data_IF_603616387622
#
_entry.id   IF_603616387622
#
_cell.length_a   1.000
_cell.length_b   1.000
_cell.length_c   1.000
_cell.angle_alpha   90.00
_cell.angle_beta   90.00
_cell.angle_gamma   90.00
#
_symmetry.space_group_name_H-M   'P 1'
#
loop_
_entity.id
_entity.type
_entity.pdbx_description
1 polymer ?
#
# COMPACT_ATOMS: atom_id res chain seq x y z
N UNK A 1 -18.88 -29.75 14.88
CA UNK A 1 -18.29 -30.99 14.36
C UNK A 1 -17.45 -30.29 13.18
N UNK A 2 -15.99 -30.46 13.73
CA UNK A 2 -15.41 -29.41 12.36
C UNK A 2 -14.76 -30.81 11.64
N UNK A 3 -14.01 -30.23 10.60
CA UNK A 3 -13.20 -31.17 9.07
C UNK A 3 -11.87 -31.28 9.44
N UNK A 4 -11.12 -32.05 9.49
CA UNK A 4 -9.48 -32.35 10.05
C UNK A 4 -8.81 -32.69 8.63
N UNK A 5 -8.12 -31.38 8.35
CA UNK A 5 -7.18 -31.76 7.07
C UNK A 5 -5.89 -31.94 7.34
N UNK A 6 -5.00 -32.80 7.02
CA UNK A 6 -3.96 -32.76 7.14
C UNK A 6 -3.23 -32.32 5.32
N UNK A 7 -2.44 -30.63 5.44
CA UNK A 7 -1.78 -30.19 4.53
C UNK A 7 -0.29 -30.85 3.79
N UNK A 8 -0.44 -31.02 2.84
CA UNK A 8 1.15 -31.56 2.70
C UNK A 8 2.01 -30.43 3.40
N UNK A 9 3.63 -30.68 3.79
CA UNK A 9 4.33 -29.87 4.41
C UNK A 9 3.49 -29.78 6.08
N UNK A 10 2.79 -29.93 6.89
CA UNK A 10 2.51 -29.88 8.16
C UNK A 10 2.28 -31.21 8.90
N UNK A 11 3.27 -30.89 10.05
CA UNK A 11 3.54 -31.83 11.35
C UNK A 11 2.24 -32.89 11.55
N UNK A 12 1.00 -32.11 11.90
CA UNK A 12 -0.55 -32.41 11.88
C UNK A 12 -1.13 -31.90 11.03
N UNK A 13 -2.54 -32.60 11.73
CA UNK A 13 -3.77 -31.83 11.13
C UNK A 13 -4.43 -30.79 11.70
N UNK A 14 -4.93 -30.24 10.79
CA UNK A 14 -5.29 -28.77 11.08
C UNK A 14 -6.51 -27.97 11.03
N UNK A 15 -7.62 -27.43 12.18
CA UNK A 15 -8.63 -26.79 11.64
C UNK A 15 -8.55 -25.99 10.94
N UNK A 16 -10.26 -25.76 9.98
CA UNK A 16 -10.10 -25.08 9.33
C UNK A 16 -12.14 -24.36 8.89
N UNK A 17 -12.16 -23.33 8.76
CA UNK A 17 -13.32 -22.89 8.61
C UNK A 17 -13.46 -23.45 7.35
N UNK A 18 -14.86 -23.97 7.24
CA UNK A 18 -15.21 -24.39 5.44
C UNK A 18 -15.40 -23.75 4.95
N UNK A 19 -15.55 -22.03 4.67
CA UNK A 19 -15.45 -21.08 3.97
C UNK A 19 -14.67 -20.53 3.65
N UNK A 20 -13.25 -21.32 3.73
CA UNK A 20 -11.63 -21.25 3.35
C UNK A 20 -11.43 -22.20 2.53
N UNK A 21 -12.36 -22.89 2.43
CA UNK A 21 -12.05 -24.36 1.96
C UNK A 21 -12.14 -23.98 0.07
N UNK A 22 -11.84 -24.98 -0.70
CA UNK A 22 -12.30 -25.32 -1.86
C UNK A 22 -12.03 -26.74 -2.66
N UNK A 23 -12.91 -27.10 -3.16
CA UNK A 23 -12.81 -28.58 -4.08
C UNK A 23 -12.25 -27.72 -5.38
N UNK A 24 -11.68 -26.44 -5.66
CA UNK A 24 -11.33 -26.91 -7.11
C UNK A 24 -9.55 -25.44 -6.52
N UNK A 25 -8.74 -26.22 -7.35
CA UNK A 25 -8.09 -24.53 -7.11
C UNK A 25 -7.77 -23.31 -6.96
N UNK A 26 -7.30 -22.52 -6.49
CA UNK A 26 -7.41 -21.03 -6.52
C UNK A 26 -6.92 -20.85 -7.94
N UNK A 27 -7.67 -19.65 -8.55
CA UNK A 27 -7.11 -19.19 -9.60
C UNK A 27 -5.94 -18.79 -9.06
N UNK A 28 -5.36 -17.86 -10.49
CA UNK A 28 -3.79 -17.44 -10.22
C UNK A 28 -3.79 -15.63 -9.36
N UNK A 29 -3.33 -15.29 -8.61
CA UNK A 29 -3.73 -13.91 -8.21
C UNK A 29 -3.47 -12.78 -9.20
N UNK A 30 -4.14 -11.81 -8.57
CA UNK A 30 -4.29 -10.77 -9.65
C UNK A 30 -2.43 -10.17 -9.43
N UNK A 31 -2.39 -10.08 -10.97
CA UNK A 31 -0.68 -9.49 -11.71
C UNK A 31 0.21 -10.74 -11.87
N UNK A 32 -0.94 -11.88 -11.74
CA UNK A 32 0.34 -13.02 -11.73
C UNK A 32 1.58 -12.89 -10.83
N UNK A 33 0.79 -12.70 -9.84
CA UNK A 33 2.32 -13.20 -8.51
C UNK A 33 1.89 -14.17 -7.85
N UNK A 34 2.73 -13.83 -6.69
CA UNK A 34 2.92 -15.04 -5.72
C UNK A 34 2.79 -14.80 -4.64
N UNK A 35 1.96 -15.58 -3.85
CA UNK A 35 1.95 -15.56 -2.33
C UNK A 35 3.20 -15.82 -1.96
N UNK A 36 3.92 -15.14 -0.63
CA UNK A 36 5.08 -14.61 -0.16
C UNK A 36 5.87 -14.27 -0.73
N UNK A 37 5.74 -13.94 -2.05
CA UNK A 37 6.72 -12.67 -2.83
C UNK A 37 6.35 -11.65 -2.11
N UNK A 38 7.69 -10.86 -2.23
CA UNK A 38 7.91 -9.41 -2.26
C UNK A 38 7.73 -8.61 -2.98
N UNK A 39 6.66 -7.30 -2.84
CA UNK A 39 6.76 -5.89 -3.28
C UNK A 39 6.91 -4.85 -2.42
N UNK A 40 7.20 -3.71 -3.37
CA UNK A 40 7.32 -2.33 -2.72
C UNK A 40 6.16 -1.20 -3.25
N UNK A 41 5.37 -0.55 -1.97
CA UNK A 41 4.57 0.31 -1.94
C UNK A 41 5.31 1.94 -2.68
N UNK A 42 4.41 2.00 -3.51
CA UNK A 42 4.61 3.07 -4.52
C UNK A 42 3.74 4.25 -4.45
N UNK A 43 2.53 3.56 -3.81
CA UNK A 43 1.42 4.96 -3.24
C UNK A 43 2.51 6.42 -2.39
N UNK A 44 1.03 6.68 -2.04
CA UNK A 44 0.85 7.77 -1.27
C UNK A 44 1.44 7.22 0.24
N UNK A 45 2.31 7.66 0.83
CA UNK A 45 1.89 7.23 2.46
C UNK A 45 0.98 7.27 3.15
N UNK A 46 1.01 6.84 4.23
CA UNK A 46 -0.64 7.07 4.83
C UNK A 46 -0.32 6.23 6.25
N UNK A 47 -1.24 6.52 7.10
CA UNK A 47 -1.31 6.40 8.27
C UNK A 47 -2.82 6.47 8.75
N UNK A 48 -3.21 4.72 9.25
CA UNK A 48 -4.42 4.30 9.27
C UNK A 48 -5.04 4.23 10.79
N UNK A 49 -6.03 5.04 10.75
CA UNK A 49 -6.43 4.94 12.80
C UNK A 49 -6.29 3.45 13.70
N UNK A 50 -5.60 2.79 12.99
CA UNK A 50 -5.74 1.12 13.55
C UNK A 50 -4.06 1.09 14.06
N UNK A 51 -3.34 2.01 13.51
CA UNK A 51 -2.14 1.69 13.85
C UNK A 51 -1.22 1.37 12.91
N UNK A 52 -2.14 0.65 11.63
CA UNK A 52 -0.57 0.25 10.70
C UNK A 52 -0.60 1.39 9.61
N UNK A 53 0.47 1.51 8.85
CA UNK A 53 1.23 2.48 8.14
C UNK A 53 1.60 1.99 6.76
N UNK A 54 1.18 2.49 5.75
CA UNK A 54 2.30 2.61 4.36
C UNK A 54 3.35 3.61 4.42
N UNK A 55 4.63 3.29 3.76
CA UNK A 55 5.23 4.16 3.87
C UNK A 55 6.23 3.65 2.36
N UNK A 56 6.24 4.67 1.51
CA UNK A 56 6.61 4.92 -0.22
C UNK A 56 7.61 4.60 -0.07
N UNK A 57 8.10 3.26 -0.67
CA UNK A 57 9.24 2.42 -1.08
C UNK A 57 9.40 1.29 -0.28
N UNK A 58 8.73 1.24 0.77
CA UNK A 58 8.69 -0.34 2.19
C UNK A 58 8.39 -1.10 1.49
N UNK A 59 8.63 -2.29 1.54
CA UNK A 59 8.53 -3.43 0.74
C UNK A 59 7.95 -4.12 2.11
N UNK A 60 6.63 -5.12 1.09
CA UNK A 60 6.11 -5.96 1.98
C UNK A 60 5.79 -7.52 1.55
N UNK A 61 5.34 -8.21 1.77
CA UNK A 61 4.99 -9.60 1.40
C UNK A 61 3.44 -9.93 1.22
N UNK A 62 3.35 -10.61 -0.05
CA UNK A 62 1.77 -10.97 -0.15
C UNK A 62 1.06 -12.32 0.20
N UNK A 63 0.26 -12.05 0.77
CA UNK A 63 -0.40 -12.79 1.78
C UNK A 63 -1.69 -13.27 0.66
N UNK A 64 -2.43 -12.79 -0.03
CA UNK A 64 -3.34 -13.43 -1.15
C UNK A 64 -4.06 -12.39 -1.78
N UNK A 65 -4.92 -12.48 -2.31
CA UNK A 65 -5.68 -11.25 -3.06
C UNK A 65 -6.64 -10.63 -1.98
N UNK A 66 -6.83 -9.15 -2.53
CA UNK A 66 -7.31 -8.32 -1.26
C UNK A 66 -8.77 -8.89 -1.04
N UNK A 67 -9.51 -8.62 0.19
CA UNK A 67 -10.93 -8.89 0.58
C UNK A 67 -11.28 -7.82 1.09
N UNK A 68 -10.77 -6.42 0.67
CA UNK A 68 -12.03 -5.39 0.37
C UNK A 68 -12.51 -5.62 -0.44
N UNK A 69 -14.09 -5.06 -1.15
CA UNK A 69 -14.73 -5.12 -1.82
C UNK A 69 -14.23 -3.63 -3.16
N UNK A 70 -13.84 -2.95 -2.96
CA UNK A 70 -13.03 -2.12 -3.68
C UNK A 70 -12.02 -2.61 -4.66
N UNK A 71 -11.16 -3.56 -3.72
CA UNK A 71 -10.20 -4.12 -4.41
C UNK A 71 -10.16 -5.31 -5.07
N UNK A 72 -11.50 -5.92 -4.98
CA UNK A 72 -11.87 -7.11 -5.50
C UNK A 72 -11.31 -7.59 -7.28
N UNK A 73 -9.94 -8.64 -7.54
CA UNK A 73 -9.67 -8.09 -8.81
C UNK A 73 -8.42 -7.45 -9.05
N UNK A 74 -8.22 -6.44 -8.28
CA UNK A 74 -7.21 -5.35 -8.49
C UNK A 74 -6.11 -4.93 -7.40
N UNK A 75 -6.29 -5.80 -6.66
CA UNK A 75 -5.39 -5.86 -5.43
C UNK A 75 -4.72 -7.10 -5.07
N UNK A 76 -3.80 -6.35 -3.72
CA UNK A 76 -3.55 -7.54 -2.84
C UNK A 76 -3.60 -7.63 -1.28
N UNK A 77 -3.81 -8.57 -0.69
CA UNK A 77 -3.48 -8.24 0.79
C UNK A 77 -1.72 -8.56 1.26
N UNK A 78 -1.26 -7.11 1.52
CA UNK A 78 0.15 -7.20 1.75
C UNK A 78 0.16 -7.47 3.59
N UNK A 79 1.62 -7.53 3.94
CA UNK A 79 1.99 -7.54 5.03
C UNK A 79 3.48 -6.71 4.89
N UNK A 80 3.28 -5.73 5.70
CA UNK A 80 4.48 -4.94 5.64
C UNK A 80 4.85 -4.44 7.06
N UNK A 81 6.56 -4.58 7.24
CA UNK A 81 7.09 -4.50 8.77
C UNK A 81 6.62 -3.38 9.60
N UNK A 82 6.41 -3.97 10.65
CA UNK A 82 6.01 -2.65 11.74
C UNK A 82 4.35 -2.34 11.85
N UNK A 83 3.27 -3.06 10.89
CA UNK A 83 2.20 -2.87 10.93
C UNK A 83 2.19 -4.53 11.65
N UNK A 84 0.71 -3.92 12.69
CA UNK A 84 -0.20 -5.34 13.23
C UNK A 84 -0.70 -6.43 12.46
N UNK A 85 -1.55 -5.43 11.44
CA UNK A 85 -2.33 -6.33 10.35
C UNK A 85 -1.79 -6.12 9.09
N UNK A 86 -2.43 -6.59 8.10
CA UNK A 86 -2.39 -7.10 6.88
C UNK A 86 -3.28 -6.03 6.21
N UNK A 87 -2.36 -5.46 4.94
CA UNK A 87 -3.36 -3.79 4.30
C UNK A 87 -3.10 -4.54 2.51
N UNK A 88 -4.90 -4.06 2.63
CA UNK A 88 -5.36 -4.42 0.84
C UNK A 88 -4.31 -3.31 0.09
N UNK A 89 -3.81 -3.68 -0.97
CA UNK A 89 -3.19 -2.37 -1.74
C UNK A 89 -3.84 -2.88 -2.99
N UNK A 90 -3.92 -1.84 -3.65
CA UNK A 90 -4.47 -1.79 -5.25
C UNK A 90 -3.02 -2.38 -6.25
N UNK A 91 -2.62 -2.77 -7.13
CA UNK A 91 -1.90 -3.04 -7.85
C UNK A 91 -0.74 -2.09 -8.53
N UNK A 92 -1.31 -1.09 -8.86
CA UNK A 92 -1.12 0.19 -9.01
C UNK A 92 -0.77 0.92 -8.02
N UNK A 93 -0.45 0.81 -6.93
CA UNK A 93 0.49 0.92 -5.87
C UNK A 93 1.30 0.29 -5.63
N UNK A 94 1.76 -0.82 -6.40
CA UNK A 94 2.69 -1.60 -6.07
C UNK A 94 3.92 -1.89 -7.44
N UNK A 95 4.87 -2.09 -6.42
CA UNK A 95 6.00 -2.61 -8.10
C UNK A 95 7.08 -3.97 -7.34
N UNK A 96 7.28 -4.61 -8.64
CA UNK A 96 8.55 -5.41 -8.47
C UNK A 96 9.60 -4.97 -8.04
N UNK A 97 10.27 -4.16 -8.41
CA UNK A 97 11.34 -3.18 -8.03
C UNK A 97 11.51 -2.21 -6.97
N UNK A 98 12.74 -2.01 -6.17
CA UNK A 98 12.45 -1.22 -5.36
C UNK A 98 12.24 0.39 -5.99
N UNK A 99 11.49 1.42 -5.68
CA UNK A 99 11.32 2.53 -6.09
C UNK A 99 12.44 3.62 -5.74
N UNK A 100 12.71 4.29 -6.66
CA UNK A 100 13.74 5.21 -7.11
C UNK A 100 13.35 6.84 -5.67
N UNK A 101 14.38 7.42 -5.07
CA UNK A 101 13.74 8.17 -4.27
C UNK A 101 13.17 9.11 -4.73
N UNK A 102 12.13 9.86 -3.90
CA UNK A 102 11.86 11.27 -4.59
C UNK A 102 12.32 12.08 -5.21
N UNK A 103 11.67 13.02 -6.41
CA UNK A 103 12.06 13.89 -6.67
C UNK A 103 13.07 14.56 -5.85
N UNK A 104 14.03 15.80 -5.86
CA UNK A 104 15.25 15.94 -5.00
C UNK A 104 15.69 15.70 -3.90
N UNK A 105 16.03 14.27 -4.25
CA UNK A 105 16.12 13.76 -3.02
C UNK A 105 15.70 13.58 -1.60
N UNK A 106 14.40 13.90 -1.66
CA UNK A 106 13.12 14.10 -0.96
C UNK A 106 12.98 12.76 -0.06
N UNK A 107 12.38 13.03 1.17
CA UNK A 107 12.18 11.75 2.06
C UNK A 107 10.33 12.02 2.27
N UNK A 108 9.82 10.76 2.28
CA UNK A 108 8.43 10.42 2.72
C UNK A 108 8.65 11.08 4.51
N UNK A 109 7.83 11.50 5.28
CA UNK A 109 7.44 12.24 6.16
C UNK A 109 8.20 13.46 6.62
N UNK A 110 9.12 14.10 5.76
CA UNK A 110 9.67 15.48 5.73
C UNK A 110 9.38 16.76 5.73
N UNK A 111 9.46 17.43 6.00
CA UNK A 111 8.92 18.71 6.20
C UNK A 111 9.57 19.85 5.27
N UNK A 112 8.80 20.44 4.32
CA UNK A 112 8.88 21.65 3.50
C UNK A 112 7.92 22.51 3.66
N UNK A 113 8.64 23.82 3.30
CA UNK A 113 7.92 24.71 3.56
C UNK A 113 7.20 25.12 1.97
N UNK A 114 6.56 25.68 1.80
CA UNK A 114 5.51 26.66 0.61
C UNK A 114 6.03 27.91 0.26
N UNK A 115 6.89 28.18 -0.59
CA UNK A 115 7.60 29.20 -1.53
C UNK A 115 6.90 30.01 -2.45
N UNK A 116 5.30 28.99 -3.01
CA UNK A 116 4.80 29.86 -3.69
C UNK A 116 4.26 31.00 -3.64
N UNK A 117 3.30 31.81 -4.35
CA UNK A 117 2.04 32.46 -4.08
C UNK A 117 0.96 31.55 -3.18
N UNK A 118 0.58 32.52 -2.23
CA UNK A 118 -0.05 31.96 -1.31
C UNK A 118 -1.82 32.01 -2.68
N UNK A 119 -2.00 30.81 -2.22
CA UNK A 119 -3.25 30.48 -2.91
C UNK A 119 -4.81 29.99 -1.66
N UNK A 120 -6.03 30.22 -2.66
CA UNK A 120 -7.28 29.34 -1.95
C UNK A 120 -7.56 28.58 -2.78
N UNK A 121 -7.95 27.60 -2.63
CA UNK A 121 -8.74 26.50 -3.48
C UNK A 121 -10.19 26.70 -3.56
N UNK A 122 -10.84 26.53 -4.38
CA UNK A 122 -12.41 25.87 -4.11
C UNK A 122 -12.56 24.58 -3.00
N UNK A 123 -12.22 23.89 -3.22
CA UNK A 123 -11.76 22.84 -1.89
C UNK A 123 -11.83 23.02 -0.81
N UNK A 124 -11.65 24.25 -0.50
CA UNK A 124 -11.40 24.43 1.18
C UNK A 124 -9.78 25.16 1.46
N UNK A 125 -9.03 23.97 -0.05
CA UNK A 125 -7.54 24.15 1.16
C UNK A 125 -7.23 25.55 0.78
N UNK A 126 -5.66 25.49 1.13
CA UNK A 126 -5.15 27.31 1.55
C UNK A 126 -3.60 26.53 1.20
N UNK A 127 -3.05 27.33 0.39
CA UNK A 127 -1.55 27.49 0.67
C UNK A 127 -0.94 28.74 0.89
N UNK A 128 -0.53 28.77 2.00
CA UNK A 128 -0.03 30.39 1.97
C UNK A 128 1.54 30.12 2.38
N UNK A 129 2.87 31.44 2.12
CA UNK A 129 4.07 31.22 1.25
C UNK A 129 4.61 30.79 3.21
N UNK A 130 5.38 30.56 3.26
CA UNK A 130 6.38 30.03 4.44
C UNK A 130 5.34 28.70 5.31
N UNK A 131 3.70 28.01 4.68
CA UNK A 131 3.55 27.49 5.49
C UNK A 131 4.01 25.75 5.43
N UNK A 132 4.14 25.38 5.99
CA UNK A 132 4.73 23.77 6.27
C UNK A 132 3.69 22.89 6.04
N UNK A 133 4.39 21.64 5.47
CA UNK A 133 4.08 20.55 5.36
C UNK A 133 4.78 19.48 5.10
N UNK A 134 4.19 17.97 5.53
CA UNK A 134 4.55 16.88 4.98
C UNK A 134 5.02 16.00 4.11
N UNK A 135 5.92 16.00 3.45
CA UNK A 135 5.96 15.31 2.40
C UNK A 135 5.02 13.56 2.56
N UNK A 136 4.25 13.22 1.74
CA UNK A 136 3.80 11.73 1.39
C UNK A 136 4.37 10.82 0.44
N UNK A 137 4.67 11.25 -0.54
CA UNK A 137 5.44 10.75 -1.79
C UNK A 137 5.44 11.37 -3.04
N UNK A 138 5.83 10.79 -3.98
CA UNK A 138 5.29 11.50 -5.63
C UNK A 138 3.91 12.32 -5.54
N UNK A 139 4.31 13.13 -6.78
CA UNK A 139 2.91 14.08 -6.71
C UNK A 139 1.87 12.74 -7.52
N UNK A 140 1.12 13.24 -8.05
CA UNK A 140 -0.33 12.04 -8.25
C UNK A 140 -0.38 12.42 -9.53
N UNK A 141 -0.72 13.76 -9.95
CA UNK A 141 -1.04 14.66 -10.97
C UNK A 141 -0.59 14.49 -12.16
N UNK A 142 -0.75 14.30 -13.43
CA UNK A 142 0.36 14.25 -14.47
C UNK A 142 1.01 15.17 -14.78
N UNK A 143 0.20 16.31 -14.74
CA UNK A 143 1.10 17.18 -14.89
C UNK A 143 2.47 17.73 -13.73
N UNK A 144 2.54 16.69 -12.47
CA UNK A 144 3.85 17.08 -11.49
C UNK A 144 4.32 15.61 -11.55
N UNK A 145 4.13 14.68 -12.86
CA UNK A 145 4.82 13.50 -12.56
C UNK A 145 6.53 13.49 -12.67
N UNK A 146 6.90 12.97 -11.60
CA UNK A 146 8.31 12.45 -12.00
C UNK A 146 9.18 14.27 -11.29
N UNK A 147 8.62 15.51 -10.97
CA UNK A 147 9.23 16.53 -10.74
C UNK A 147 8.08 16.98 -9.64
N UNK A 148 7.07 16.40 -9.17
CA UNK A 148 6.46 16.88 -7.94
C UNK A 148 6.31 16.28 -6.21
N UNK A 149 6.21 16.67 -5.32
CA UNK A 149 5.62 15.66 -4.44
C UNK A 149 4.35 15.90 -3.95
N UNK A 150 3.44 14.94 -3.34
CA UNK A 150 2.08 14.61 -2.28
C UNK A 150 3.12 15.48 -1.47
N UNK A 151 2.15 16.56 -0.86
CA UNK A 151 2.30 17.39 0.46
C UNK A 151 0.67 17.43 0.83
N UNK A 152 1.25 17.48 2.16
CA UNK A 152 -0.30 17.54 3.52
C UNK A 152 0.51 18.47 4.51
N UNK A 153 -0.54 19.25 4.20
CA UNK A 153 -0.37 20.92 4.91
C UNK A 153 -1.58 21.11 6.26
#
# INVERSE_FOLDING_TARGET
KGLKMKFAGNEGPVDCFLDALSTSQPGPLPGAHKVRGELFFVGQSEDFASGNKLTYGQSGTILGPATLAAHTGKGLKMKFAGNEGPVDCFLDALSTSQPGPLPGAHKVRGELFFVGQSEDFASGNKLTYGQSGTILGPATLAAHTGKGLKMKF
#
